data_IF_003333441111
#
_entry.id   IF_003333441111
#
_cell.length_a   1.000
_cell.length_b   1.000
_cell.length_c   1.000
_cell.angle_alpha   90.00
_cell.angle_beta   90.00
_cell.angle_gamma   90.00
#
_symmetry.space_group_name_H-M   'P 1'
#
loop_
_entity.id
_entity.type
_entity.pdbx_description
1 polymer ?
#
# COMPACT_ATOMS: atom_id res chain seq x y z
N UNK A 1 26.93 5.00 11.31
CA UNK A 1 27.31 5.17 12.17
C UNK A 1 27.11 5.65 14.15
N UNK A 2 26.13 6.55 13.97
CA UNK A 2 25.22 7.09 14.84
C UNK A 2 24.55 5.65 15.82
N UNK A 3 24.44 4.21 15.53
CA UNK A 3 23.56 3.70 15.76
C UNK A 3 24.42 2.20 15.93
N UNK A 4 25.88 2.15 15.79
CA UNK A 4 26.47 1.38 15.95
C UNK A 4 26.54 0.11 17.50
N UNK A 5 26.22 0.82 17.97
CA UNK A 5 25.90 0.02 19.79
C UNK A 5 24.68 -0.37 19.85
N UNK A 6 23.74 -0.22 19.19
CA UNK A 6 22.20 -0.56 19.25
C UNK A 6 22.21 -1.91 19.08
N UNK A 7 20.99 -2.65 19.59
CA UNK A 7 20.80 -4.07 19.32
C UNK A 7 20.14 -3.99 17.95
N UNK A 8 19.92 -4.39 16.49
CA UNK A 8 19.63 -4.54 15.53
C UNK A 8 19.03 -5.65 15.05
N UNK A 9 17.61 -5.32 14.33
CA UNK A 9 17.37 -6.87 13.74
C UNK A 9 16.54 -6.45 12.51
N UNK A 10 17.42 -7.18 11.78
CA UNK A 10 17.09 -7.39 10.07
C UNK A 10 15.43 -7.64 10.25
N UNK A 11 14.48 -7.31 9.14
CA UNK A 11 13.32 -8.66 9.18
C UNK A 11 13.62 -9.06 8.28
N UNK A 12 13.12 -10.55 8.31
CA UNK A 12 13.58 -11.70 7.07
C UNK A 12 13.80 -12.83 7.52
N UNK A 13 14.45 -14.10 7.09
CA UNK A 13 14.27 -14.89 7.39
C UNK A 13 15.22 -15.72 8.63
N UNK A 14 14.19 -16.28 9.28
CA UNK A 14 14.61 -16.27 11.02
C UNK A 14 14.27 -15.52 12.15
N UNK A 15 13.52 -14.63 11.71
CA UNK A 15 13.34 -13.31 12.64
C UNK A 15 11.78 -13.50 13.07
N UNK A 16 11.50 -13.91 14.22
CA UNK A 16 10.22 -13.64 15.05
C UNK A 16 9.13 -12.75 14.38
N UNK A 17 8.57 -12.53 13.04
CA UNK A 17 6.96 -12.09 12.95
C UNK A 17 5.60 -12.03 13.50
N UNK A 18 5.73 -13.91 13.66
CA UNK A 18 4.14 -14.10 14.28
C UNK A 18 2.97 -14.28 13.21
N UNK A 19 3.31 -14.05 12.13
CA UNK A 19 2.60 -13.56 10.76
C UNK A 19 2.77 -15.15 9.49
N UNK A 20 2.09 -16.21 9.48
CA UNK A 20 2.07 -17.01 8.88
C UNK A 20 1.59 -16.50 7.37
N UNK A 21 2.41 -17.25 6.19
CA UNK A 21 2.54 -16.76 4.93
C UNK A 21 1.79 -17.97 3.95
N UNK A 22 0.90 -17.68 3.77
CA UNK A 22 -0.12 -18.27 2.89
C UNK A 22 0.34 -17.96 1.68
N UNK A 23 1.22 -17.78 0.76
CA UNK A 23 1.89 -17.64 -0.86
C UNK A 23 2.51 -19.68 -1.28
N UNK A 24 2.08 -19.64 -2.52
CA UNK A 24 3.13 -20.68 -2.91
C UNK A 24 4.32 -20.08 -2.54
N UNK A 25 4.89 -19.19 -2.41
CA UNK A 25 6.26 -18.92 -2.34
C UNK A 25 6.83 -17.93 -1.34
N UNK A 26 6.43 -18.28 -0.17
CA UNK A 26 6.80 -17.05 1.43
C UNK A 26 8.26 -16.25 0.91
N UNK A 27 9.36 -17.03 0.11
CA UNK A 27 10.75 -16.35 0.42
C UNK A 27 10.26 -14.81 -0.56
N UNK A 28 9.37 -15.14 -1.59
CA UNK A 28 9.00 -13.59 -2.18
C UNK A 28 8.47 -12.36 -1.69
N UNK A 29 7.47 -12.61 -0.74
CA UNK A 29 7.29 -11.70 0.05
C UNK A 29 8.17 -11.05 1.02
N UNK A 30 8.03 -9.58 0.42
CA UNK A 30 8.85 -8.59 0.82
C UNK A 30 8.72 -8.18 2.03
N UNK A 31 9.79 -7.88 3.39
CA UNK A 31 9.68 -7.52 4.96
C UNK A 31 8.36 -6.24 4.91
N UNK A 32 8.58 -5.18 4.37
CA UNK A 32 7.33 -4.55 4.63
C UNK A 32 5.90 -5.45 4.59
N UNK A 33 5.74 -5.85 3.42
CA UNK A 33 4.29 -6.35 3.48
C UNK A 33 4.37 -6.98 5.15
N UNK A 34 5.22 -8.24 4.88
CA UNK A 34 5.11 -8.66 6.54
C UNK A 34 4.75 -8.15 7.42
N UNK A 35 5.16 -7.19 7.79
CA UNK A 35 5.02 -5.84 8.89
C UNK A 35 4.07 -5.50 9.02
N UNK A 36 3.53 -4.65 7.69
CA UNK A 36 2.30 -4.05 7.85
C UNK A 36 1.06 -5.00 7.74
N UNK A 37 1.22 -6.51 7.65
CA UNK A 37 0.63 -7.58 7.91
C UNK A 37 0.09 -7.75 9.06
N UNK A 38 1.22 -7.64 10.09
CA UNK A 38 1.32 -7.61 11.45
C UNK A 38 0.77 -6.46 12.03
N UNK A 39 1.20 -5.12 11.46
CA UNK A 39 0.17 -3.51 12.00
C UNK A 39 -0.73 -4.37 11.89
N UNK A 40 -1.35 -4.00 10.60
CA UNK A 40 -3.00 -4.04 10.67
C UNK A 40 -3.81 -4.82 11.66
N UNK A 41 -3.60 -6.48 11.48
CA UNK A 41 -4.10 -7.37 12.15
C UNK A 41 -4.04 -6.98 13.77
N UNK A 42 -3.18 -6.47 14.32
CA UNK A 42 -3.07 -5.92 15.81
C UNK A 42 -3.78 -4.65 15.81
N UNK A 43 -3.68 -3.98 14.90
CA UNK A 43 -4.70 -2.80 15.08
C UNK A 43 -5.66 -2.93 15.07
N UNK A 44 -6.35 -3.35 13.61
CA UNK A 44 -7.72 -3.45 13.44
C UNK A 44 -8.29 -4.95 13.25
N UNK A 45 -7.77 -6.01 13.77
CA UNK A 45 -7.71 -7.17 13.41
C UNK A 45 -8.42 -7.71 11.74
N UNK A 46 -9.21 -8.60 11.27
CA UNK A 46 -9.16 -8.98 10.33
C UNK A 46 -10.41 -9.52 9.95
N UNK A 47 -10.78 -9.91 8.74
CA UNK A 47 -9.90 -9.51 7.49
C UNK A 47 -9.72 -8.42 7.40
N UNK A 48 -8.69 -7.95 6.51
CA UNK A 48 -8.11 -6.52 6.33
C UNK A 48 -6.89 -6.28 4.98
N UNK A 49 -7.37 -5.16 4.47
CA UNK A 49 -6.62 -5.05 3.01
C UNK A 49 -5.34 -3.83 3.21
N UNK A 50 -4.46 -3.91 2.85
CA UNK A 50 -3.81 -2.80 3.30
C UNK A 50 -3.05 -2.72 1.82
N UNK A 51 -3.67 -0.71 1.74
CA UNK A 51 -2.97 -0.66 -0.02
C UNK A 51 -1.86 0.31 0.59
N UNK A 52 -0.73 -0.26 0.05
CA UNK A 52 0.46 0.58 0.36
C UNK A 52 1.00 1.52 -0.89
N UNK A 53 0.90 2.85 -0.67
CA UNK A 53 1.50 3.96 -1.76
C UNK A 53 2.74 4.32 -1.98
N UNK A 54 3.71 3.25 -2.54
CA UNK A 54 4.80 3.35 -2.56
C UNK A 54 5.40 3.57 -3.95
N UNK A 55 6.60 2.46 -4.48
CA UNK A 55 7.40 2.61 -5.31
C UNK A 55 6.19 1.63 -6.38
N UNK A 56 5.46 0.64 -5.77
CA UNK A 56 4.25 -0.11 -6.10
C UNK A 56 3.21 0.60 -5.44
N UNK A 57 2.10 0.10 -6.02
CA UNK A 57 0.97 0.32 -5.35
C UNK A 57 0.78 -1.19 -5.15
N UNK A 58 0.91 -1.71 -3.65
CA UNK A 58 0.03 -2.96 -3.02
C UNK A 58 -0.64 -3.45 -2.59
N UNK A 59 -1.60 -4.34 -2.57
CA UNK A 59 -2.82 -4.25 -2.06
C UNK A 59 -2.52 -6.14 -1.17
N UNK A 60 -1.95 -5.72 -0.26
CA UNK A 60 -1.95 -6.79 1.15
C UNK A 60 -2.84 -7.46 2.07
N UNK A 61 -3.49 -8.82 1.62
CA UNK A 61 -4.71 -8.88 2.00
C UNK A 61 -4.44 -9.90 2.97
N UNK A 62 -5.30 -9.89 4.21
CA UNK A 62 -4.66 -10.35 5.23
C UNK A 62 -5.85 -11.21 5.72
N UNK A 63 -6.12 -12.39 6.48
CA UNK A 63 -7.01 -13.03 6.84
C UNK A 63 -7.39 -12.51 8.37
N UNK A 64 -8.68 -13.71 8.43
CA UNK A 64 -9.25 -12.85 9.97
C UNK A 64 -8.26 -13.30 11.13
N UNK A 65 -7.18 -14.37 10.81
CA UNK A 65 -6.23 -14.96 11.75
C UNK A 65 -5.04 -14.27 11.63
N UNK A 66 -4.87 -13.05 11.06
CA UNK A 66 -4.02 -12.61 11.30
C UNK A 66 -2.24 -13.11 9.74
N UNK A 67 -3.26 -14.03 9.21
CA UNK A 67 -2.33 -14.59 7.87
C UNK A 67 -1.90 -13.64 6.90
N UNK A 68 -1.27 -14.01 6.28
CA UNK A 68 -0.90 -13.20 4.70
C UNK A 68 -1.22 -14.46 3.92
N UNK A 69 -2.61 -13.56 2.95
CA UNK A 69 -2.91 -14.81 1.91
C UNK A 69 -2.44 -13.94 0.93
N UNK A 70 -1.64 -12.89 0.51
CA UNK A 70 -1.08 -12.58 -1.09
C UNK A 70 -1.73 -10.96 -1.28
N UNK A 71 -1.91 -11.01 -2.46
CA UNK A 71 -2.56 -9.40 -2.84
C UNK A 71 -2.31 -8.77 -4.33
N UNK A 72 -2.22 -8.30 -4.54
CA UNK A 72 -1.81 -7.03 -5.49
C UNK A 72 -0.80 -6.49 -6.18
N UNK A 73 -0.21 -6.34 -6.86
CA UNK A 73 0.93 -5.02 -7.31
C UNK A 73 0.83 -4.75 -8.70
N UNK A 74 0.42 -3.49 -8.26
CA UNK A 74 0.34 -2.35 -9.75
C UNK A 74 1.98 -1.73 -10.01
N UNK A 75 2.05 -0.51 -10.63
CA UNK A 75 2.82 0.09 -10.58
C UNK A 75 2.61 1.44 -9.67
N UNK A 76 3.29 1.98 -9.09
CA UNK A 76 3.64 3.07 -8.65
C UNK A 76 3.05 4.50 -9.31
N UNK A 77 2.28 5.20 -8.74
CA UNK A 77 1.54 6.34 -9.38
C UNK A 77 3.36 7.71 -9.84
N UNK A 78 3.63 7.43 -9.11
CA UNK A 78 5.01 8.02 -9.05
C UNK A 78 6.01 7.82 -10.62
N UNK A 79 6.08 6.72 -10.79
CA UNK A 79 6.67 5.85 -11.78
C UNK A 79 5.71 5.62 -13.00
N UNK A 80 4.14 5.58 -12.59
CA UNK A 80 3.67 5.71 -13.97
C UNK A 80 3.44 7.42 -14.66
N UNK A 81 3.76 8.30 -13.52
CA UNK A 81 4.21 9.59 -13.96
C UNK A 81 5.33 9.83 -14.94
N UNK A 82 6.58 9.19 -14.05
CA UNK A 82 7.24 9.71 -14.99
C UNK A 82 7.87 9.23 -16.40
N UNK A 83 7.02 7.87 -16.33
CA UNK A 83 7.43 6.85 -17.64
C UNK A 83 6.03 7.33 -18.62
N UNK A 84 5.05 7.93 -18.27
CA UNK A 84 4.33 8.56 -18.99
C UNK A 84 5.15 10.09 -19.33
N UNK A 85 5.75 10.79 -18.67
CA UNK A 85 6.34 12.29 -19.30
C UNK A 85 7.90 11.25 -20.01
N UNK A 86 8.51 10.67 -20.00
CA UNK A 86 9.49 9.80 -20.57
C UNK A 86 9.04 9.32 -22.01
N UNK A 87 7.56 8.59 -22.23
CA UNK A 87 7.35 8.03 -23.51
C UNK A 87 6.70 8.77 -24.04
N UNK A 88 6.18 10.33 -23.67
CA UNK A 88 5.04 11.33 -24.75
C UNK A 88 5.97 12.44 -24.99
N UNK A 89 5.89 12.65 -26.28
CA UNK A 89 6.52 13.63 -26.49
C UNK A 89 6.09 14.95 -26.43
N UNK A 90 4.69 15.35 -25.63
CA UNK A 90 4.56 16.22 -25.65
C UNK A 90 3.55 16.26 -24.21
N UNK A 91 3.79 15.49 -23.11
CA UNK A 91 3.39 15.44 -22.22
C UNK A 91 4.75 15.84 -21.16
N UNK A 92 4.33 16.34 -20.19
CA UNK A 92 5.40 16.44 -19.03
C UNK A 92 5.19 16.22 -17.84
N UNK A 93 6.08 16.10 -16.76
CA UNK A 93 5.78 15.74 -15.49
C UNK A 93 4.60 16.78 -14.65
N UNK A 94 3.86 16.23 -14.18
CA UNK A 94 2.57 17.33 -13.43
C UNK A 94 2.70 17.10 -11.71
N UNK A 95 2.11 17.99 -11.20
CA UNK A 95 2.44 18.37 -9.26
C UNK A 95 1.15 17.07 -9.27
N UNK A 96 1.25 15.95 -8.81
CA UNK A 96 0.11 15.55 -8.28
C UNK A 96 -0.71 16.46 -7.14
N UNK A 97 -1.46 16.93 -7.48
CA UNK A 97 -2.90 17.45 -6.85
C UNK A 97 -4.44 17.48 -7.50
N UNK A 98 -5.36 17.64 -6.83
CA UNK A 98 -6.42 17.55 -7.09
C UNK A 98 -7.12 18.61 -8.00
N UNK A 99 -7.45 18.17 -9.26
CA UNK A 99 -7.83 18.96 -10.46
C UNK A 99 -9.41 19.95 -10.16
N UNK A 100 -9.90 20.88 -10.32
CA UNK A 100 -10.57 21.88 -10.24
C UNK A 100 -11.56 20.55 -10.74
N UNK A 101 -11.67 20.07 -11.32
CA UNK A 101 -13.03 18.95 -12.49
C UNK A 101 -12.20 18.04 -12.78
N UNK A 102 -13.07 16.98 -13.16
CA UNK A 102 -12.24 15.69 -13.58
C UNK A 102 -12.71 15.60 -15.26
N UNK A 103 -13.14 16.70 -15.78
CA UNK A 103 -13.02 16.83 -17.41
C UNK A 103 -11.72 18.65 -17.23
N UNK A 104 -10.71 17.93 -17.41
CA UNK A 104 -9.60 18.71 -17.40
C UNK A 104 -9.92 19.88 -18.51
N UNK A 105 -9.26 20.72 -18.58
CA UNK A 105 -9.12 22.19 -19.17
C UNK A 105 -8.17 22.17 -20.60
N UNK A 106 -7.03 22.07 -19.48
CA UNK A 106 -5.82 22.24 -20.33
C UNK A 106 -5.39 20.39 -19.99
N UNK A 107 -3.85 20.87 -20.62
CA UNK A 107 -2.77 19.43 -20.56
C UNK A 107 -2.52 19.04 -19.06
N UNK A 108 -2.24 19.99 -18.17
CA UNK A 108 -2.17 19.78 -17.09
C UNK A 108 -3.13 18.98 -16.19
N UNK A 109 -4.55 19.54 -16.18
CA UNK A 109 -5.41 19.27 -15.07
C UNK A 109 -5.73 17.95 -16.02
N UNK A 110 -5.63 17.32 -17.28
CA UNK A 110 -6.22 16.15 -17.48
C UNK A 110 -5.23 15.12 -17.28
N UNK A 111 -3.70 15.45 -17.47
CA UNK A 111 -2.83 14.65 -16.78
C UNK A 111 -3.42 14.94 -15.38
N UNK A 112 -3.62 15.33 -14.50
CA UNK A 112 -4.13 15.66 -12.80
C UNK A 112 -4.90 14.34 -12.83
N UNK A 113 -6.08 14.75 -13.72
CA UNK A 113 -7.35 13.96 -13.15
C UNK A 113 -7.49 12.79 -13.78
N UNK A 114 -6.64 12.13 -14.69
CA UNK A 114 -6.44 10.86 -15.37
C UNK A 114 -5.31 10.03 -14.35
N UNK A 115 -4.78 10.50 -13.45
CA UNK A 115 -3.42 9.64 -12.94
C UNK A 115 -4.49 9.66 -10.99
N UNK A 116 -5.06 11.02 -10.79
CA UNK A 116 -5.43 10.99 -9.51
C UNK A 116 -6.43 10.20 -9.56
N UNK A 117 -7.48 10.21 -10.43
CA UNK A 117 -8.69 9.42 -10.66
C UNK A 117 -9.11 8.33 -11.16
N UNK A 118 -8.12 8.05 -12.16
CA UNK A 118 -7.58 6.43 -12.43
C UNK A 118 -7.18 5.79 -11.43
N UNK A 119 -6.20 6.05 -10.51
CA UNK A 119 -5.47 5.28 -9.50
C UNK A 119 -6.44 5.13 -8.46
N UNK A 120 -7.39 5.91 -7.77
CA UNK A 120 -8.33 5.99 -7.40
C UNK A 120 -9.41 4.36 -7.84
N UNK A 121 -10.18 4.66 -9.20
CA UNK A 121 -10.66 3.75 -9.94
C UNK A 121 -10.20 2.48 -9.54
N UNK A 122 -8.97 2.63 -9.96
CA UNK A 122 -7.73 1.16 -10.05
C UNK A 122 -7.89 0.66 -8.49
N UNK A 123 -7.79 1.05 -7.34
CA UNK A 123 -7.89 1.18 -5.83
C UNK A 123 -9.21 0.65 -5.70
N UNK A 124 -10.31 1.30 -5.90
CA UNK A 124 -10.93 0.98 -5.58
C UNK A 124 -11.91 -0.62 -6.19
N UNK A 125 -11.41 -0.73 -7.48
CA UNK A 125 -11.57 -1.49 -8.46
C UNK A 125 -10.98 -3.03 -8.02
N UNK A 126 -10.05 -3.10 -7.70
CA UNK A 126 -9.07 -3.86 -6.40
C UNK A 126 -9.54 -4.02 -5.39
N UNK A 127 -9.86 -3.84 -4.46
CA UNK A 127 -10.52 -3.67 -3.17
C UNK A 127 -11.58 -4.04 -3.97
N UNK A 128 -12.59 -4.29 -4.05
CA UNK A 128 -14.39 -4.69 -4.24
C UNK A 128 -14.33 -5.79 -4.95
N UNK A 129 -13.19 -6.36 -5.97
CA UNK A 129 -12.88 -7.72 -6.12
C UNK A 129 -12.03 -8.42 -5.25
N UNK A 130 -11.06 -7.78 -4.51
CA UNK A 130 -10.66 -8.80 -3.32
C UNK A 130 -11.74 -8.92 -2.24
N UNK A 131 -12.35 -8.37 -2.05
CA UNK A 131 -13.65 -8.22 -1.15
C UNK A 131 -14.72 -9.47 -1.21
N UNK A 132 -14.98 -9.27 -2.63
CA UNK A 132 -15.69 -10.35 -3.44
C UNK A 132 -14.95 -11.95 -2.80
N UNK A 133 -13.80 -11.95 -3.10
CA UNK A 133 -12.94 -13.31 -3.13
C UNK A 133 -13.23 -13.43 -1.79
N UNK A 134 -13.09 -12.55 -0.54
CA UNK A 134 -13.08 -12.68 0.96
C UNK A 134 -14.24 -13.01 1.26
N UNK A 135 -15.59 -13.04 0.35
CA UNK A 135 -16.48 -12.85 0.70
C UNK A 135 -17.01 -12.47 1.92
N UNK A 136 -16.15 -11.18 2.26
CA UNK A 136 -17.03 -10.47 3.65
C UNK A 136 -16.24 -8.72 2.93
N UNK A 137 -16.83 -8.05 4.12
CA UNK A 137 -16.23 -6.54 3.95
C UNK A 137 -14.94 -6.73 4.91
N UNK A 138 -13.78 -6.81 4.36
CA UNK A 138 -12.49 -5.84 4.86
C UNK A 138 -12.05 -5.01 5.10
N UNK A 139 -11.57 -4.65 6.24
CA UNK A 139 -10.87 -2.98 6.82
C UNK A 139 -9.93 -2.48 6.14
N UNK A 140 -10.43 -1.67 5.42
CA UNK A 140 -8.88 -1.15 4.10
C UNK A 140 -8.60 -0.23 5.01
N UNK A 141 -7.40 -0.15 4.94
CA UNK A 141 -5.88 0.59 5.41
C UNK A 141 -5.38 1.13 4.12
N UNK A 142 -5.03 2.81 4.03
CA UNK A 142 -3.69 3.09 2.97
C UNK A 142 -2.62 3.48 4.55
N UNK A 143 -1.95 3.23 3.15
CA UNK A 143 -0.55 3.87 3.86
C UNK A 143 0.41 4.29 2.77
N UNK A 144 2.04 4.36 2.96
CA UNK A 144 3.08 5.02 1.88
C UNK A 144 3.06 6.10 1.79
N UNK A 145 4.30 6.81 1.06
CA UNK A 145 4.04 8.25 0.87
C UNK A 145 3.10 9.07 0.38
N UNK A 146 2.17 8.37 -0.49
CA UNK A 146 1.11 8.85 -1.53
C UNK A 146 -0.30 8.51 -0.96
N UNK A 147 -0.29 7.95 0.52
CA UNK A 147 -1.76 7.75 0.62
C UNK A 147 -2.46 8.94 0.83
N UNK A 148 -1.71 10.06 1.87
CA UNK A 148 -2.53 11.42 2.14
C UNK A 148 -3.31 11.69 1.16
N UNK A 149 -3.28 11.38 -0.10
CA UNK A 149 -3.57 12.34 -1.40
C UNK A 149 -4.57 11.20 -1.45
N UNK A 150 -4.31 9.94 -1.28
CA UNK A 150 -5.48 8.79 -2.25
C UNK A 150 -6.39 8.48 -1.29
N UNK A 151 -6.23 8.50 0.47
CA UNK A 151 -7.18 8.52 1.03
C UNK A 151 -8.38 9.07 0.85
N UNK A 152 -8.42 10.71 0.76
CA UNK A 152 -9.43 11.86 0.40
C UNK A 152 -10.59 11.42 -0.99
N UNK A 153 -9.61 10.98 -2.06
CA UNK A 153 -10.05 10.14 -3.61
C UNK A 153 -10.76 8.75 -3.12
N UNK A 154 -10.37 8.24 -2.94
CA UNK A 154 -10.78 6.53 -3.16
C UNK A 154 -11.87 6.21 -2.00
N UNK A 155 -13.10 5.44 -3.01
CA UNK A 155 -14.33 5.62 -1.58
C UNK A 155 -13.94 4.04 -1.03
N UNK A 156 -12.84 3.46 -1.00
CA UNK A 156 -12.93 1.75 -0.24
C UNK A 156 -11.90 2.11 0.79
N UNK A 157 -11.09 3.13 1.20
CA UNK A 157 -10.54 3.00 1.95
C UNK A 157 -11.14 3.43 3.50
N UNK A 158 -10.48 2.94 4.45
CA UNK A 158 -11.61 2.95 5.97
C UNK A 158 -10.50 3.67 6.72
N UNK A 159 -9.22 3.69 6.65
CA UNK A 159 -8.05 4.19 7.62
C UNK A 159 -7.17 4.19 6.59
N UNK A 160 -6.66 5.88 7.58
CA UNK A 160 -4.95 6.19 6.67
C UNK A 160 -4.14 6.34 8.00
N UNK A 161 -2.90 5.41 7.57
CA UNK A 161 -2.16 4.60 8.61
C UNK A 161 -0.51 4.79 8.32
N UNK A 162 -0.15 6.59 7.91
CA UNK A 162 0.78 6.84 7.50
C UNK A 162 2.23 5.50 7.91
N UNK A 163 2.35 5.57 9.10
CA UNK A 163 2.83 4.90 10.34
C UNK A 163 2.91 3.53 10.47
N UNK A 164 1.71 2.71 9.25
CA UNK A 164 1.62 1.50 9.55
C UNK A 164 2.82 0.19 9.62
N UNK A 165 4.19 0.26 8.61
CA UNK A 165 5.22 -0.04 8.65
C UNK A 165 5.85 -0.06 9.74
N UNK A 166 5.83 1.71 10.75
CA UNK A 166 6.81 1.48 11.72
C UNK A 166 6.10 0.93 12.63
N UNK A 167 4.91 0.72 12.96
CA UNK A 167 4.14 0.19 14.25
C UNK A 167 4.19 -1.51 14.19
N UNK A 168 4.54 -1.77 12.70
CA UNK A 168 4.86 -3.30 11.92
C UNK A 168 6.51 -3.60 13.08
N UNK A 169 7.34 -2.92 12.21
CA UNK A 169 8.63 -2.85 12.59
C UNK A 169 8.51 -3.25 14.45
N UNK A 170 8.06 -1.93 15.09
CA UNK A 170 7.97 -1.91 16.94
C UNK A 170 7.48 -3.60 16.96
N UNK A 171 6.38 -3.91 16.66
CA UNK A 171 5.89 -5.17 17.14
C UNK A 171 6.82 -6.48 16.78
N UNK A 172 7.41 -6.53 15.76
CA UNK A 172 8.60 -7.40 15.40
C UNK A 172 9.76 -7.14 16.58
N UNK A 173 10.18 -6.23 16.10
CA UNK A 173 11.44 -5.71 17.62
C UNK A 173 10.76 -6.42 18.86
N UNK A 174 9.54 -5.74 19.42
CA UNK A 174 9.05 -6.14 20.63
C UNK A 174 9.16 -7.86 20.79
N UNK A 175 8.68 -8.58 20.06
CA UNK A 175 8.78 -10.09 19.67
C UNK A 175 10.21 -11.10 19.58
N UNK A 176 11.63 -9.91 19.39
CA UNK A 176 12.61 -11.06 19.40
C UNK A 176 13.72 -10.23 20.37
N UNK A 177 12.98 -9.67 21.35
CA UNK A 177 13.51 -9.23 22.54
C UNK A 177 14.21 -10.36 23.70
#
# INVERSE_FOLDING_TARGET
RYFADVPTIVVGPGVKTGVPILTDNPREVGPDRIVNTLAAHTLYGGPAVVVDFGTSTNFDVVSARGEFLGGALAPGIEISVDALAARAARLFKVELVEPRSVIGKNTSESLQSGLLYGFAGQVDGLVRRISDELGGQPVVLATGGLSHLMFNVCETLDHHEPDLTLHGLRLVHERNR
#
